data_IF_954735434636
#
_entry.id   IF_954735434636
#
_cell.length_a   1.000
_cell.length_b   1.000
_cell.length_c   1.000
_cell.angle_alpha   90.00
_cell.angle_beta   90.00
_cell.angle_gamma   90.00
#
_symmetry.space_group_name_H-M   'P 1'
#
loop_
_entity.id
_entity.type
_entity.pdbx_description
1 polymer ?
#
# COMPACT_ATOMS: atom_id res chain seq x y z
N UNK A 1 8.64 -24.42 12.41
CA UNK A 1 7.37 -25.06 12.40
C UNK A 1 5.51 -24.64 13.39
N UNK A 2 6.47 -24.42 14.61
CA UNK A 2 4.77 -24.19 15.41
C UNK A 2 4.98 -22.68 15.13
N UNK A 3 5.52 -21.77 15.46
CA UNK A 3 5.66 -20.65 15.31
C UNK A 3 5.32 -19.89 13.78
N UNK A 4 5.59 -20.50 12.95
CA UNK A 4 5.19 -19.99 11.62
C UNK A 4 3.73 -20.34 11.37
N UNK A 5 3.33 -21.32 11.52
CA UNK A 5 1.78 -21.51 11.70
C UNK A 5 0.99 -20.38 12.64
N UNK A 6 1.37 -19.78 13.90
CA UNK A 6 0.97 -18.74 14.72
C UNK A 6 1.18 -17.38 13.95
N UNK A 7 2.47 -17.25 12.74
CA UNK A 7 2.08 -15.73 12.32
C UNK A 7 0.98 -15.70 11.52
N UNK A 8 1.07 -17.18 10.36
CA UNK A 8 0.10 -17.27 9.16
C UNK A 8 -1.25 -17.23 9.36
N UNK A 9 -1.94 -17.92 11.06
CA UNK A 9 -2.64 -18.14 11.82
C UNK A 9 -3.06 -16.07 12.13
N UNK A 10 -2.25 -15.49 12.41
CA UNK A 10 -2.49 -14.10 12.92
C UNK A 10 -2.90 -13.48 11.87
N UNK A 11 -2.18 -13.67 10.67
CA UNK A 11 -2.35 -12.84 9.23
C UNK A 11 -3.62 -13.22 8.75
N UNK A 12 -4.06 -14.43 9.09
CA UNK A 12 -5.03 -14.80 8.39
C UNK A 12 -6.16 -14.44 9.00
N UNK A 13 -6.55 -13.97 9.95
CA UNK A 13 -7.27 -13.86 11.32
C UNK A 13 -7.70 -11.82 11.08
N UNK A 14 -6.43 -11.33 10.73
CA UNK A 14 -6.54 -9.84 10.39
C UNK A 14 -7.49 -9.46 8.95
N UNK A 15 -7.23 -10.40 7.81
CA UNK A 15 -7.40 -9.87 6.41
C UNK A 15 -8.66 -9.99 6.31
N UNK A 16 -9.62 -10.95 6.49
CA UNK A 16 -11.19 -10.60 6.25
C UNK A 16 -11.99 -9.40 7.82
N UNK A 17 -10.98 -9.35 8.33
CA UNK A 17 -11.22 -7.93 9.59
C UNK A 17 -11.22 -6.80 9.00
N UNK A 18 -10.18 -6.48 7.95
CA UNK A 18 -9.72 -5.26 7.19
C UNK A 18 -10.57 -5.18 5.87
N UNK A 19 -11.39 -5.92 5.34
CA UNK A 19 -12.61 -6.49 4.59
C UNK A 19 -11.78 -7.01 2.99
N UNK A 20 -10.80 -7.93 3.45
CA UNK A 20 -10.03 -8.95 2.62
C UNK A 20 -9.09 -8.32 1.94
N UNK A 21 -8.51 -9.24 1.10
CA UNK A 21 -7.86 -8.47 0.03
C UNK A 21 -7.86 -7.66 -0.65
N UNK A 22 -9.15 -7.73 -1.23
CA UNK A 22 -9.54 -6.73 -2.29
C UNK A 22 -9.45 -5.10 -1.85
N UNK A 23 -9.78 -4.98 -0.31
CA UNK A 23 -9.47 -3.66 0.40
C UNK A 23 -7.95 -3.26 0.39
N UNK A 24 -7.35 -4.13 0.48
CA UNK A 24 -5.99 -3.90 0.76
C UNK A 24 -5.22 -3.11 -0.15
N UNK A 25 -4.90 -1.63 -0.27
CA UNK A 25 -4.34 -1.34 -1.38
C UNK A 25 -2.67 -1.06 -1.03
N UNK A 26 -2.16 -0.88 -0.40
CA UNK A 26 -0.53 -1.17 0.46
C UNK A 26 -0.19 -2.03 1.60
N UNK A 27 0.65 -2.06 1.49
CA UNK A 27 1.44 -2.77 2.89
C UNK A 27 2.55 -2.58 3.25
N UNK A 28 2.61 -1.94 4.77
CA UNK A 28 4.28 -1.62 5.05
C UNK A 28 4.36 -1.98 6.44
N UNK A 29 5.34 -2.16 6.77
CA UNK A 29 5.21 -2.25 8.38
C UNK A 29 6.92 -1.60 9.33
N UNK A 30 6.92 -1.66 10.37
CA UNK A 30 7.55 -0.69 11.15
C UNK A 30 8.13 -1.66 11.94
N UNK A 31 8.95 -1.20 13.39
CA UNK A 31 9.80 -1.79 14.61
C UNK A 31 8.26 -3.00 15.08
N UNK A 32 6.79 -2.02 15.23
CA UNK A 32 5.83 -2.52 16.19
C UNK A 32 4.44 -2.53 15.28
N UNK A 33 4.32 -2.08 14.43
CA UNK A 33 2.81 -1.61 13.65
C UNK A 33 2.53 -1.74 12.06
N UNK A 34 2.16 -2.47 11.83
CA UNK A 34 1.64 -3.17 10.53
C UNK A 34 0.48 -2.18 10.17
N UNK A 35 0.52 -1.71 8.97
CA UNK A 35 0.46 -0.17 8.15
C UNK A 35 0.07 -1.07 7.22
N UNK A 36 -1.20 -0.59 7.05
CA UNK A 36 -2.13 -0.64 6.17
C UNK A 36 -2.90 0.45 4.96
N UNK A 37 -2.80 0.64 3.76
CA UNK A 37 -3.44 1.36 2.84
C UNK A 37 -4.78 0.68 2.71
N UNK A 38 -5.69 1.23 2.96
CA UNK A 38 -6.81 0.86 2.64
C UNK A 38 -8.05 1.25 1.59
N UNK A 39 -9.04 0.46 0.78
CA UNK A 39 -9.50 1.39 -0.19
C UNK A 39 -10.97 1.82 0.80
N UNK A 40 -11.63 1.21 1.34
CA UNK A 40 -12.40 1.68 2.21
C UNK A 40 -12.41 1.15 3.49
N UNK A 41 -12.64 2.32 4.55
CA UNK A 41 -12.51 2.31 6.49
C UNK A 41 -13.57 1.44 6.84
N UNK A 42 -14.93 1.52 6.44
CA UNK A 42 -16.01 1.21 6.77
C UNK A 42 -16.42 -0.36 6.64
N UNK A 43 -15.30 -0.77 6.21
CA UNK A 43 -15.69 -2.20 5.66
C UNK A 43 -14.46 -2.74 7.00
N UNK A 44 -13.72 -2.06 7.70
CA UNK A 44 -12.84 -2.39 8.91
C UNK A 44 -13.74 -3.08 10.34
N UNK A 45 -13.59 -4.00 10.83
CA UNK A 45 -13.84 -3.96 12.24
C UNK A 45 -13.08 -4.38 13.16
N UNK A 46 -12.77 -3.13 13.56
CA UNK A 46 -11.66 -2.32 14.87
C UNK A 46 -12.74 -3.31 16.00
N UNK A 47 -13.28 -3.44 16.98
CA UNK A 47 -13.65 -4.79 17.77
C UNK A 47 -13.35 -5.57 17.66
N UNK A 48 -13.76 -6.34 16.67
CA UNK A 48 -12.71 -7.44 16.46
C UNK A 48 -11.57 -7.69 16.26
N UNK A 49 -11.21 -6.55 15.24
CA UNK A 49 -9.24 -6.91 15.83
C UNK A 49 -8.81 -6.81 16.89
N UNK A 50 -8.77 -5.42 17.85
CA UNK A 50 -8.71 -5.49 19.00
C UNK A 50 -8.85 -6.24 19.85
N UNK A 51 -9.71 -7.25 19.61
CA UNK A 51 -10.12 -8.77 20.53
C UNK A 51 -9.01 -9.87 19.99
N UNK A 52 -8.43 -9.64 18.70
CA UNK A 52 -7.41 -10.44 18.70
C UNK A 52 -6.12 -10.72 19.42
N UNK A 53 -5.79 -12.09 20.38
CA UNK A 53 -4.86 -12.17 21.14
C UNK A 53 -3.03 -11.30 20.51
N UNK A 54 -3.55 -11.26 19.64
CA UNK A 54 -2.20 -10.96 19.03
C UNK A 54 -1.76 -9.09 18.46
N UNK A 55 -3.33 -8.71 18.75
CA UNK A 55 -3.06 -7.20 18.57
C UNK A 55 -3.26 -6.46 19.96
N UNK A 56 -2.10 -5.29 20.07
CA UNK A 56 -2.36 -4.59 21.16
C UNK A 56 -2.80 -3.38 20.97
N UNK A 57 -3.52 -3.12 19.88
CA UNK A 57 -4.42 -1.79 19.45
C UNK A 57 -4.42 -1.55 18.22
N UNK A 58 -4.92 -0.81 17.76
CA UNK A 58 -5.38 0.47 16.06
C UNK A 58 -5.18 1.31 16.51
N UNK A 59 -4.82 2.04 15.46
CA UNK A 59 -4.48 3.70 15.33
C UNK A 59 -4.51 3.70 13.92
N UNK A 60 -5.32 5.07 13.88
CA UNK A 60 -5.98 5.56 12.75
C UNK A 60 -4.91 7.10 12.58
N UNK A 61 -4.36 7.21 11.81
CA UNK A 61 -3.53 8.14 11.35
C UNK A 61 -3.64 8.89 9.71
N UNK A 62 -2.44 8.66 8.53
CA UNK A 62 -2.39 8.41 7.54
C UNK A 62 -2.64 7.74 6.90
N UNK A 63 -2.36 6.12 7.83
CA UNK A 63 -2.65 4.86 6.94
C UNK A 63 -3.08 4.15 8.17
N UNK A 64 -3.95 2.88 7.98
CA UNK A 64 -4.60 2.41 9.34
C UNK A 64 -3.78 1.58 9.75
N UNK A 65 -2.98 1.75 11.05
CA UNK A 65 -2.05 0.47 11.66
C UNK A 65 -2.72 -0.32 12.67
N UNK A 66 -1.54 -1.64 12.77
CA UNK A 66 -2.36 -2.61 13.46
C UNK A 66 -1.05 -2.50 14.43
N UNK A 67 -0.84 -2.44 15.82
CA UNK A 67 0.12 -2.93 16.67
C UNK A 67 0.10 -4.40 17.73
N UNK A 68 0.95 -4.78 16.47
CA UNK A 68 1.23 -6.63 16.70
C UNK A 68 2.81 -6.56 17.85
N UNK A 69 2.96 -5.48 18.01
CA UNK A 69 4.72 -5.64 19.07
C UNK A 69 5.83 -5.95 18.05
N UNK A 70 7.33 -5.84 18.76
CA UNK A 70 8.51 -6.26 18.54
C UNK A 70 8.55 -7.84 17.88
N UNK A 71 9.12 -7.73 17.02
CA UNK A 71 9.41 -9.02 16.37
C UNK A 71 8.23 -9.65 15.68
N UNK A 72 7.07 -9.37 16.40
CA UNK A 72 6.02 -10.35 15.87
C UNK A 72 5.77 -9.89 14.29
N UNK A 73 5.45 -8.43 14.37
CA UNK A 73 4.92 -7.36 13.66
C UNK A 73 6.06 -8.12 11.85
N UNK A 74 7.00 -8.24 12.15
CA UNK A 74 8.20 -8.15 11.25
C UNK A 74 8.10 -10.19 10.76
N UNK A 75 6.97 -10.76 11.30
CA UNK A 75 7.06 -12.31 11.04
C UNK A 75 5.84 -12.40 10.51
N UNK A 76 4.55 -11.30 10.99
CA UNK A 76 3.17 -11.75 10.41
C UNK A 76 3.32 -10.63 8.89
N UNK A 77 3.56 -9.87 8.95
CA UNK A 77 3.93 -9.14 7.56
C UNK A 77 4.08 -10.15 6.34
N UNK A 78 4.66 -10.56 5.90
CA UNK A 78 5.38 -11.48 4.92
C UNK A 78 3.91 -12.75 4.73
N UNK A 79 3.59 -13.04 5.79
CA UNK A 79 2.36 -14.46 6.11
C UNK A 79 1.00 -12.81 5.24
N UNK A 80 0.99 -12.37 5.67
CA UNK A 80 -0.39 -11.06 5.20
C UNK A 80 -0.33 -11.17 3.86
N UNK A 81 0.78 -10.31 3.32
CA UNK A 81 1.27 -9.77 2.10
C UNK A 81 1.08 -11.41 1.17
N UNK A 82 1.76 -12.64 1.54
CA UNK A 82 1.15 -13.58 0.95
C UNK A 82 -0.48 -14.29 0.97
N UNK A 83 -0.96 -13.96 1.87
CA UNK A 83 -2.71 -14.37 1.92
C UNK A 83 -3.47 -12.98 1.33
N UNK A 84 -2.80 -11.48 0.84
CA UNK A 84 -3.60 -11.03 0.32
C UNK A 84 -3.49 -11.45 -1.27
N UNK A 85 -1.88 -11.36 -1.88
CA UNK A 85 -1.96 -12.05 -3.21
C UNK A 85 -2.67 -13.12 -3.00
N UNK A 86 -2.96 -14.46 -2.69
CA UNK A 86 -3.89 -15.62 -2.60
C UNK A 86 -5.31 -15.13 -2.90
N UNK A 87 -5.47 -14.21 -1.97
CA UNK A 87 -7.15 -13.97 -1.86
C UNK A 87 -7.44 -12.59 -3.16
N UNK A 88 -5.95 -12.42 -3.68
CA UNK A 88 -6.58 -11.97 -5.17
C UNK A 88 -6.34 -12.83 -6.26
N UNK A 89 -5.74 -13.50 -6.06
CA UNK A 89 -6.09 -14.91 -7.54
C UNK A 89 -6.98 -15.65 -7.29
N UNK A 90 -7.60 -15.71 -5.99
CA UNK A 90 -8.54 -16.78 -5.80
C UNK A 90 -10.22 -16.12 -6.14
N UNK A 91 -10.02 -14.85 -6.14
CA UNK A 91 -11.56 -13.74 -6.48
C UNK A 91 -11.11 -13.59 -7.98
N UNK A 92 -12.46 -14.22 -8.67
CA UNK A 92 -12.64 -13.57 -10.21
C UNK A 92 -12.13 -12.20 -9.90
N UNK A 93 -11.18 -12.02 -10.71
CA UNK A 93 -11.48 -10.47 -10.94
C UNK A 93 -12.12 -10.37 -12.02
N UNK A 94 -13.45 -8.95 -12.16
CA UNK A 94 -14.11 -8.73 -13.36
C UNK A 94 -12.48 -7.79 -14.09
N UNK A 95 -12.16 -8.66 -14.93
CA UNK A 95 -10.97 -8.90 -15.82
C UNK A 95 -11.38 -7.09 -17.08
N UNK A 96 -11.16 -6.01 -16.17
CA UNK A 96 -10.58 -5.11 -16.91
C UNK A 96 -9.34 -5.93 -16.92
N UNK A 97 -8.75 -6.71 -17.83
CA UNK A 97 -7.58 -7.13 -18.65
C UNK A 97 -6.83 -5.51 -19.43
N UNK A 98 -6.64 -5.04 -19.36
CA UNK A 98 -5.84 -3.63 -19.16
C UNK A 98 -4.75 -4.05 -20.44
N UNK A 99 -5.01 -4.67 -21.37
CA UNK A 99 -4.13 -5.17 -22.37
C UNK A 99 -2.85 -3.89 -22.86
N UNK A 100 -2.13 -4.50 -22.78
CA UNK A 100 -0.20 -3.49 -23.15
C UNK A 100 -0.83 -2.55 -23.95
N UNK A 101 -1.77 -2.41 -24.77
CA UNK A 101 -2.42 -1.25 -25.74
C UNK A 101 -2.96 -0.62 -25.54
N UNK A 102 -4.21 -0.72 -24.39
CA UNK A 102 -5.08 0.26 -23.67
C UNK A 102 -4.36 0.76 -22.56
N UNK A 103 -2.86 0.37 -22.15
CA UNK A 103 -2.19 1.31 -20.80
C UNK A 103 -1.32 1.90 -21.69
N UNK A 104 -0.76 1.68 -23.41
CA UNK A 104 -0.38 2.73 -23.99
C UNK A 104 -1.29 3.88 -24.61
N UNK A 105 -2.65 3.53 -24.91
CA UNK A 105 -3.36 4.78 -25.23
C UNK A 105 -3.95 5.48 -24.10
N UNK A 106 -4.01 4.81 -22.46
CA UNK A 106 -4.23 5.80 -21.12
C UNK A 106 -3.37 6.43 -21.30
N UNK A 107 -2.19 6.23 -21.12
CA UNK A 107 -0.69 6.87 -20.95
C UNK A 107 -0.40 8.18 -21.67
N UNK A 108 -0.87 8.02 -23.11
CA UNK A 108 -1.04 8.78 -24.09
C UNK A 108 -1.59 10.57 -23.48
N UNK A 109 -3.29 10.23 -23.38
CA UNK A 109 -4.33 10.75 -23.01
C UNK A 109 -3.80 11.65 -21.88
N UNK A 110 -3.72 10.45 -20.39
CA UNK A 110 -3.38 11.27 -19.71
C UNK A 110 -2.05 12.43 -19.21
N UNK A 111 -1.07 12.00 -19.91
CA UNK A 111 -0.03 12.61 -20.69
C UNK A 111 -0.37 13.99 -21.29
N UNK A 112 -1.53 14.00 -22.04
CA UNK A 112 -2.28 15.10 -22.84
C UNK A 112 -2.67 16.14 -22.09
N UNK A 113 -3.01 15.83 -20.77
CA UNK A 113 -3.53 16.28 -19.92
C UNK A 113 -3.01 17.29 -18.80
N UNK A 114 -2.07 16.48 -18.30
CA UNK A 114 -1.12 16.87 -17.52
C UNK A 114 0.18 17.68 -18.11
N UNK A 115 0.25 18.18 -19.35
CA UNK A 115 1.44 18.53 -19.63
C UNK A 115 0.47 20.50 -19.90
N UNK A 116 -1.13 20.53 -20.34
CA UNK A 116 -2.46 21.71 -20.38
C UNK A 116 -1.61 22.42 -18.94
N UNK A 117 -1.75 21.81 -17.53
CA UNK A 117 -2.42 21.85 -16.53
C UNK A 117 -0.80 22.34 -15.67
N UNK A 118 0.35 21.79 -15.92
CA UNK A 118 1.65 22.49 -15.20
C UNK A 118 2.30 23.31 -16.42
N UNK A 119 2.03 24.18 -17.25
CA UNK A 119 1.97 24.74 -17.98
C UNK A 119 1.92 26.36 -17.27
N UNK A 120 1.84 26.48 -16.34
CA UNK A 120 1.97 27.59 -15.23
C UNK A 120 3.26 28.94 -15.31
N UNK A 121 2.95 29.90 -15.64
CA UNK A 121 4.42 30.63 -15.83
C UNK A 121 5.35 30.41 -14.57
N UNK A 122 4.75 30.03 -13.50
CA UNK A 122 5.58 30.80 -12.06
C UNK A 122 6.56 29.27 -12.27
N UNK A 123 6.10 28.35 -12.48
CA UNK A 123 6.92 27.13 -12.40
C UNK A 123 7.65 26.96 -13.56
N UNK A 124 7.81 27.73 -14.38
CA UNK A 124 8.55 27.89 -15.54
C UNK A 124 9.98 28.80 -14.71
N UNK A 125 9.41 29.82 -14.23
CA UNK A 125 10.83 30.48 -13.80
C UNK A 125 11.18 29.85 -12.68
N UNK A 126 10.85 28.77 -11.53
CA UNK A 126 11.98 28.19 -10.79
C UNK A 126 12.81 26.99 -11.15
N UNK A 127 12.48 26.65 -12.53
CA UNK A 127 13.00 26.12 -13.47
C UNK A 127 14.54 26.48 -13.75
N UNK A 128 14.40 27.85 -14.44
CA UNK A 128 15.27 28.81 -14.53
C UNK A 128 16.48 28.94 -13.72
N UNK A 129 16.31 29.41 -11.91
CA UNK A 129 17.31 29.45 -10.72
C UNK A 129 17.48 27.85 -10.82
N UNK A 130 16.42 27.25 -10.52
CA UNK A 130 17.33 25.63 -10.27
C UNK A 130 19.05 25.37 -11.01
N UNK A 131 18.67 25.52 -11.99
CA UNK A 131 19.83 25.31 -13.25
C UNK A 131 21.04 26.62 -13.31
N UNK A 132 20.96 27.40 -11.94
CA UNK A 132 22.11 28.06 -11.73
C UNK A 132 23.17 27.43 -10.54
N UNK A 133 22.33 26.78 -9.53
CA UNK A 133 22.80 26.10 -8.44
C UNK A 133 23.08 24.82 -8.85
N UNK A 134 23.14 23.69 -9.38
CA UNK A 134 23.51 22.14 -9.28
C UNK A 134 24.68 22.79 -9.96
N UNK A 135 25.99 21.84 -9.56
CA UNK A 135 27.48 21.55 -10.01
C UNK A 135 26.97 20.56 -10.77
N UNK A 136 27.33 20.51 -12.00
CA UNK A 136 27.07 19.53 -12.66
C UNK A 136 28.44 18.83 -12.27
N UNK A 137 28.69 17.40 -11.66
CA UNK A 137 29.99 16.57 -11.21
C UNK A 137 29.72 16.11 -12.86
N UNK A 138 31.18 15.93 -13.15
CA UNK A 138 31.82 15.27 -14.24
C UNK A 138 32.03 13.82 -14.01
N UNK A 139 31.15 13.10 -14.95
CA UNK A 139 31.21 11.43 -14.86
C UNK A 139 32.18 11.41 -15.84
N UNK A 140 33.77 10.95 -15.64
CA UNK A 140 34.31 10.36 -16.37
C UNK A 140 34.54 9.09 -15.57
#
# INVERSE_FOLDING_TARGET
>A
MATEDKNRATAAAILPLVGGAANVASIAHCMTRLRLGLHDRSLVDDEALKALPAVLGVVEDDTYQIVLGPGTVARVTPEFEQLVEEGREAAPAPVAAVSAEELAAQGAAIKAQQKAKNATPFKLFLRRIANIFVPLIPAL
#
